data_IF_214317617544
#
_entry.id   IF_214317617544
#
_cell.length_a   1.000
_cell.length_b   1.000
_cell.length_c   1.000
_cell.angle_alpha   90.00
_cell.angle_beta   90.00
_cell.angle_gamma   90.00
#
_symmetry.space_group_name_H-M   'P 1'
#
loop_
_entity.id
_entity.type
_entity.pdbx_description
1 polymer ?
#
# COMPACT_ATOMS: atom_id res chain seq x y z
N UNK A 1 -14.86 -6.13 8.19
CA UNK A 1 -14.02 -4.33 7.41
C UNK A 1 -13.40 -3.80 8.39
N UNK A 2 -12.11 -4.06 8.16
CA UNK A 2 -10.69 -3.59 8.71
C UNK A 2 -9.87 -2.61 8.01
N UNK A 3 -10.39 -2.40 6.52
CA UNK A 3 -9.96 -0.98 5.58
C UNK A 3 -10.37 -0.07 5.62
N UNK A 4 -9.29 1.40 5.58
CA UNK A 4 -10.07 2.90 5.43
C UNK A 4 -9.44 2.80 4.23
N UNK A 5 -10.48 3.97 4.07
CA UNK A 5 -10.12 5.04 2.88
C UNK A 5 -8.90 6.44 3.06
N UNK A 6 -7.69 6.04 1.78
CA UNK A 6 -7.07 7.03 2.34
C UNK A 6 -7.09 7.60 1.15
N UNK A 7 -6.93 9.11 1.53
CA UNK A 7 -6.96 10.91 0.55
C UNK A 7 -5.31 11.05 1.25
N UNK A 8 -5.23 12.23 0.42
CA UNK A 8 -4.05 13.19 0.41
C UNK A 8 -3.90 13.92 1.69
N UNK A 9 -5.17 13.92 2.13
CA UNK A 9 -5.15 14.59 3.97
C UNK A 9 -4.72 13.63 4.78
N UNK A 10 -4.81 12.21 4.54
CA UNK A 10 -4.63 11.36 5.80
C UNK A 10 -3.38 10.42 5.52
N UNK A 11 -3.40 10.37 4.69
CA UNK A 11 -1.75 9.25 4.11
C UNK A 11 -1.20 9.53 5.19
N UNK A 12 -0.19 10.67 5.07
CA UNK A 12 0.82 11.15 6.22
C UNK A 12 0.63 11.01 7.90
N UNK A 13 -0.62 11.08 8.46
CA UNK A 13 -1.11 10.03 9.37
C UNK A 13 -1.16 8.70 9.41
N UNK A 14 -1.61 8.03 9.03
CA UNK A 14 -1.29 6.45 8.19
C UNK A 14 -0.33 6.00 8.14
N UNK A 15 0.40 6.48 7.79
CA UNK A 15 2.04 5.80 7.60
C UNK A 15 2.79 6.18 9.00
N UNK A 16 2.71 7.43 9.57
CA UNK A 16 3.10 7.71 10.41
C UNK A 16 2.69 7.33 11.83
N UNK A 17 1.16 6.82 11.89
CA UNK A 17 0.88 5.90 13.37
C UNK A 17 1.14 4.65 13.44
N UNK A 18 1.33 4.32 11.95
CA UNK A 18 1.07 2.75 11.79
C UNK A 18 2.66 2.42 11.32
N UNK A 19 2.85 1.24 11.64
CA UNK A 19 4.60 0.90 11.53
C UNK A 19 4.26 -0.21 10.05
N UNK A 20 3.51 -1.01 9.77
CA UNK A 20 3.22 -0.98 8.12
C UNK A 20 1.80 -1.11 8.29
N UNK A 21 2.00 -0.45 6.42
CA UNK A 21 0.74 -0.08 5.70
C UNK A 21 0.44 -0.53 4.21
N UNK A 22 -0.18 -1.28 4.20
CA UNK A 22 -0.68 -1.40 2.73
C UNK A 22 -1.99 -0.88 2.03
N UNK A 23 -1.21 -0.32 0.97
CA UNK A 23 -2.38 0.38 0.17
C UNK A 23 -2.74 -0.07 -1.13
N UNK A 24 -4.04 -0.39 -1.56
CA UNK A 24 -4.60 -1.03 -2.70
C UNK A 24 -4.68 1.00 -3.44
N UNK A 25 -4.20 0.94 -4.53
CA UNK A 25 -4.75 1.42 -5.77
C UNK A 25 -5.64 1.60 -6.86
N UNK A 26 -6.89 1.74 -6.47
CA UNK A 26 -8.31 0.74 -7.35
C UNK A 26 -9.15 1.63 -7.65
N UNK A 27 -9.78 1.45 -8.80
CA UNK A 27 -10.89 2.12 -9.64
C UNK A 27 -12.45 1.23 -9.80
N UNK A 28 -13.04 1.73 -10.05
CA UNK A 28 -14.40 1.08 -10.38
C UNK A 28 -14.54 0.57 -11.68
N UNK A 29 -14.01 1.31 -12.45
CA UNK A 29 -13.87 0.39 -13.78
C UNK A 29 -13.04 -0.72 -14.20
N UNK A 30 -12.25 -0.71 -13.41
CA UNK A 30 -11.29 -1.92 -13.34
C UNK A 30 -11.28 -3.36 -12.56
N UNK A 31 -11.84 -4.02 -13.65
CA UNK A 31 -12.50 -5.67 -13.04
C UNK A 31 -11.66 -6.45 -12.49
N UNK A 32 -10.32 -6.22 -12.57
CA UNK A 32 -9.15 -7.24 -11.71
C UNK A 32 -9.07 -6.76 -10.09
N UNK A 33 -9.58 -5.40 -10.04
CA UNK A 33 -9.62 -4.92 -8.60
C UNK A 33 -10.89 -4.83 -7.97
N UNK A 34 -12.11 -5.60 -8.55
CA UNK A 34 -13.13 -6.23 -7.88
C UNK A 34 -13.14 -7.54 -7.54
N UNK A 35 -12.12 -8.04 -8.52
CA UNK A 35 -11.87 -9.76 -7.85
C UNK A 35 -10.84 -9.53 -6.50
N UNK A 36 -10.40 -8.26 -6.82
CA UNK A 36 -8.75 -8.34 -5.56
C UNK A 36 -9.82 -7.81 -4.16
N UNK A 37 -10.87 -7.02 -4.62
CA UNK A 37 -11.75 -6.39 -3.33
C UNK A 37 -11.85 -7.64 -2.27
N UNK A 38 -12.23 -8.62 -2.48
CA UNK A 38 -12.34 -9.47 -1.45
C UNK A 38 -11.23 -10.33 -0.38
N UNK A 39 -10.03 -10.30 -1.56
CA UNK A 39 -8.91 -11.38 -0.97
C UNK A 39 -8.45 -10.07 -0.21
N UNK A 40 -8.32 -8.66 -0.63
CA UNK A 40 -7.41 -7.69 0.43
C UNK A 40 -7.99 -7.20 1.85
N UNK A 41 -9.71 -7.58 1.57
CA UNK A 41 -10.49 -7.41 3.02
C UNK A 41 -10.57 -8.77 4.17
N UNK A 42 -10.48 -9.66 3.26
CA UNK A 42 -10.13 -10.76 4.20
C UNK A 42 -8.65 -10.90 4.85
N UNK A 43 -7.39 -10.43 4.11
CA UNK A 43 -6.45 -10.13 4.76
C UNK A 43 -6.29 -9.37 5.67
N UNK A 44 -6.98 -7.83 5.69
CA UNK A 44 -7.51 -6.91 6.47
C UNK A 44 -8.11 -7.28 7.61
N UNK A 45 -9.19 -8.66 7.80
CA UNK A 45 -9.36 -9.38 8.98
C UNK A 45 -8.61 -10.16 9.75
N UNK A 46 -7.51 -10.64 8.63
CA UNK A 46 -6.07 -11.41 9.41
C UNK A 46 -5.06 -10.86 10.27
N UNK A 47 -5.16 -9.90 9.71
CA UNK A 47 -3.51 -9.18 10.12
C UNK A 47 -4.35 -7.50 11.21
N UNK A 48 -4.44 -7.58 11.95
CA UNK A 48 -4.96 -6.32 12.46
C UNK A 48 -3.92 -5.81 13.14
N UNK A 49 -2.51 -6.22 13.14
CA UNK A 49 -1.29 -5.31 13.16
C UNK A 49 -0.59 -4.60 11.92
N UNK A 50 -1.76 -4.75 10.82
CA UNK A 50 -1.48 -3.82 9.71
C UNK A 50 -2.40 -3.17 8.99
N UNK A 51 -2.01 -1.85 8.61
CA UNK A 51 -3.15 -1.38 8.44
C UNK A 51 -3.28 -1.11 7.01
N UNK A 52 -4.63 -1.11 6.48
CA UNK A 52 -5.59 -1.61 5.07
C UNK A 52 -5.71 -0.43 5.07
N UNK A 53 -5.32 0.03 3.86
CA UNK A 53 -5.78 1.62 3.07
C UNK A 53 -6.47 0.88 1.62
N UNK A 54 -6.94 1.92 0.80
CA UNK A 54 -7.72 2.23 -0.47
C UNK A 54 -7.59 3.26 -0.64
N UNK A 55 -6.74 3.26 -1.83
CA UNK A 55 -6.98 4.56 -2.43
C UNK A 55 -7.81 4.77 -4.20
N UNK A 56 -8.81 5.78 -4.43
CA UNK A 56 -9.65 5.68 -5.54
C UNK A 56 -9.23 6.39 -6.46
N UNK A 57 -8.29 5.97 -7.23
CA UNK A 57 -7.37 6.83 -8.18
C UNK A 57 -8.16 7.26 -9.06
N UNK A 58 -9.78 7.54 -8.97
CA UNK A 58 -10.42 8.66 -9.76
C UNK A 58 -10.79 9.94 -8.87
N UNK A 59 -11.45 9.12 -7.68
CA UNK A 59 -11.11 10.66 -6.59
C UNK A 59 -9.55 11.13 -6.39
N UNK A 60 -8.60 10.37 -6.35
CA UNK A 60 -7.22 11.01 -5.25
C UNK A 60 -6.24 11.22 -6.49
N UNK A 61 -6.73 11.68 -7.83
CA UNK A 61 -5.91 11.87 -9.12
C UNK A 61 -4.37 12.33 -8.63
N UNK A 62 -4.21 13.32 -7.59
CA UNK A 62 -3.04 13.82 -7.41
C UNK A 62 -2.36 13.02 -6.49
N UNK A 63 -3.02 12.44 -5.42
CA UNK A 63 -2.57 11.34 -4.94
C UNK A 63 -1.38 9.98 -5.98
N UNK A 64 -2.48 9.55 -6.77
CA UNK A 64 -1.84 8.57 -7.65
C UNK A 64 -0.96 8.98 -8.33
N UNK A 65 -1.13 10.36 -9.34
CA UNK A 65 0.06 10.83 -9.89
C UNK A 65 1.82 11.24 -8.89
N UNK A 66 1.24 11.20 -7.27
CA UNK A 66 2.62 11.52 -6.56
C UNK A 66 3.43 10.39 -6.28
N UNK A 67 2.09 9.15 -6.36
CA UNK A 67 2.66 7.81 -5.98
C UNK A 67 2.77 7.03 -7.32
N UNK A 68 3.19 7.89 -8.51
CA UNK A 68 3.42 7.46 -10.20
C UNK A 68 2.81 6.09 -10.14
N UNK A 69 1.32 6.50 -9.70
CA UNK A 69 0.54 4.99 -10.36
C UNK A 69 -0.17 5.29 -11.76
N UNK A 70 0.25 4.20 -12.51
CA UNK A 70 0.39 4.11 -14.32
C UNK A 70 -0.76 3.37 -14.68
N UNK A 71 -1.15 2.01 -13.79
CA UNK A 71 -2.09 1.05 -13.61
C UNK A 71 -2.66 0.70 -12.57
N UNK A 72 -3.94 0.10 -12.53
CA UNK A 72 -4.66 -0.24 -11.81
C UNK A 72 -4.80 -1.54 -11.69
N UNK A 73 -5.13 -2.69 -10.59
CA UNK A 73 -4.62 -2.49 -9.50
C UNK A 73 -3.05 -1.79 -8.95
N UNK A 74 -2.62 -1.13 -8.35
CA UNK A 74 -1.43 -1.15 -7.63
C UNK A 74 -1.78 -1.26 -6.08
N UNK A 75 -0.49 -1.77 -5.49
CA UNK A 75 -0.51 -1.93 -4.29
C UNK A 75 1.04 -1.64 -3.98
N UNK A 76 0.90 -0.84 -2.99
CA UNK A 76 1.95 0.18 -2.17
C UNK A 76 2.20 -0.74 -0.76
N UNK A 77 3.36 -0.67 -0.20
CA UNK A 77 3.61 -0.86 1.06
C UNK A 77 4.56 -0.72 1.56
N UNK A 78 4.01 0.39 2.76
CA UNK A 78 5.27 1.21 3.93
C UNK A 78 4.95 0.41 5.11
N UNK A 79 6.50 0.24 5.50
CA UNK A 79 7.28 0.19 6.68
C UNK A 79 7.73 1.06 7.37
N UNK A 80 7.59 1.45 8.60
CA UNK A 80 8.06 2.73 9.19
C UNK A 80 8.43 3.68 8.34
N UNK A 81 7.05 4.27 7.31
CA UNK A 81 7.33 5.55 6.90
C UNK A 81 8.36 5.36 5.50
N UNK A 82 8.62 4.54 5.07
CA UNK A 82 9.55 3.99 4.03
C UNK A 82 8.73 2.92 3.08
N UNK A 83 8.92 3.23 1.71
CA UNK A 83 8.40 2.58 0.75
C UNK A 83 9.10 1.26 0.36
N UNK A 84 8.75 -0.51 0.78
CA UNK A 84 9.73 -1.37 0.91
C UNK A 84 9.11 -1.99 -0.17
N UNK A 85 7.48 -1.65 -0.73
CA UNK A 85 6.96 -2.72 -2.14
C UNK A 85 6.28 -1.70 -2.84
N UNK A 86 6.23 -1.76 -4.59
CA UNK A 86 5.26 -1.22 -5.33
C UNK A 86 5.06 -1.94 -6.13
N UNK A 87 4.38 -2.43 -6.87
CA UNK A 87 3.92 -3.57 -7.83
C UNK A 87 2.71 -3.03 -8.04
N UNK A 88 2.15 -3.01 -9.43
CA UNK A 88 1.26 -3.10 -10.27
C UNK A 88 0.76 -4.26 -10.56
N UNK A 89 -0.71 -4.82 -10.61
CA UNK A 89 -1.38 -6.00 -10.41
C UNK A 89 -1.81 -6.92 -9.49
N UNK A 90 -2.95 -7.20 -9.25
CA UNK A 90 -3.87 -8.22 -8.61
C UNK A 90 -3.31 -8.96 -7.78
N UNK A 91 -2.79 -9.33 -6.69
CA UNK A 91 -1.91 -10.10 -6.24
C UNK A 91 -3.53 -11.48 -5.85
N UNK A 92 -3.20 -13.19 -5.61
CA UNK A 92 -3.54 -13.72 -5.28
C UNK A 92 -3.61 -13.74 -3.93
N UNK A 93 -4.45 -14.30 -3.08
CA UNK A 93 -4.17 -14.58 -1.84
C UNK A 93 -3.20 -15.20 -1.22
N UNK A 94 -2.25 -15.85 -1.56
CA UNK A 94 -1.04 -16.83 -0.99
C UNK A 94 -0.13 -15.68 -1.40
N UNK A 95 0.05 -14.63 -2.37
CA UNK A 95 1.08 -14.11 -2.93
C UNK A 95 0.79 -12.38 -1.70
N UNK A 96 -0.42 -12.24 -1.78
CA UNK A 96 -0.22 -11.19 -0.58
C UNK A 96 -0.23 -11.72 0.73
N UNK A 97 -0.38 -12.59 1.01
CA UNK A 97 -0.02 -13.35 2.42
C UNK A 97 1.32 -12.98 2.76
N UNK A 98 2.13 -13.48 1.44
CA UNK A 98 3.48 -13.74 1.54
C UNK A 98 4.86 -12.70 1.61
N UNK A 99 3.49 -11.48 0.68
CA UNK A 99 4.14 -9.98 0.92
C UNK A 99 3.43 -9.60 2.26
N UNK A 100 2.98 -9.69 2.69
CA UNK A 100 2.13 -9.13 4.05
C UNK A 100 3.16 -10.00 5.22
N UNK A 101 3.89 -10.90 5.14
CA UNK A 101 4.89 -11.63 6.01
C UNK A 101 6.58 -11.00 5.77
N UNK A 102 6.57 -11.25 4.65
CA UNK A 102 7.50 -9.96 4.45
C UNK A 102 8.01 -8.57 5.29
N UNK A 103 6.38 -7.79 4.83
CA UNK A 103 6.31 -6.50 5.23
C UNK A 103 6.99 -6.45 6.60
N UNK A 104 6.35 -6.91 7.41
CA UNK A 104 6.17 -7.34 8.75
C UNK A 104 7.48 -7.68 9.49
N UNK A 105 7.90 -8.43 8.59
CA UNK A 105 9.60 -9.36 8.73
C UNK A 105 10.77 -8.14 8.62
N UNK A 106 10.34 -7.67 7.70
CA UNK A 106 11.52 -6.55 7.45
C UNK A 106 12.31 -5.39 8.69
N UNK A 107 13.42 -5.91 8.71
CA UNK A 107 14.02 -4.85 9.57
C UNK A 107 14.34 -3.69 8.77
N UNK A 108 13.90 -2.25 9.10
CA UNK A 108 14.22 -1.11 8.38
C UNK A 108 15.46 -1.29 9.06
N UNK A 109 16.68 -1.13 8.96
CA UNK A 109 17.89 -0.06 9.85
C UNK A 109 17.65 1.26 9.70
N UNK A 110 18.05 1.90 10.90
CA UNK A 110 17.23 3.15 11.31
C UNK A 110 18.71 4.10 10.51
N UNK A 111 19.26 4.14 9.46
CA UNK A 111 20.20 4.44 8.64
C UNK A 111 19.57 5.06 6.62
N UNK A 112 18.18 4.83 6.67
CA UNK A 112 17.79 5.18 5.51
C UNK A 112 17.22 6.40 5.33
N UNK A 113 17.84 7.98 5.98
CA UNK A 113 17.34 9.04 5.76
C UNK A 113 18.67 10.17 4.87
N UNK A 114 19.97 9.18 4.39
CA UNK A 114 21.33 9.43 4.02
C UNK A 114 21.20 8.84 2.87
N UNK A 115 20.76 9.19 1.49
CA UNK A 115 20.87 8.76 0.71
C UNK A 115 20.01 8.88 -1.10
N UNK A 116 19.97 10.46 -1.05
CA UNK A 116 19.46 10.85 -2.51
C UNK A 116 20.30 12.13 -3.08
N UNK A 117 22.13 12.14 -2.49
CA UNK A 117 22.98 12.93 -2.41
C UNK A 117 24.24 12.43 -3.62
N UNK A 118 23.79 11.40 -4.28
CA UNK A 118 24.79 11.52 -5.25
C UNK A 118 24.82 11.25 -6.26
N UNK A 119 24.60 12.89 -6.81
CA UNK A 119 24.95 13.27 -8.70
C UNK A 119 26.40 13.24 -8.86
N UNK A 120 26.33 12.16 -9.83
CA UNK A 120 28.00 12.35 -10.13
C UNK A 120 27.99 12.22 -11.85
#
# INVERSE_FOLDING_TARGET
MATHEITSANLADAVEKNDVVLLDFWATWCPPCRAFGPVYEQASEQHPDVFFGKVDVDQQQELAAQAQISAVPTLIVFKKGQVVYSGAGALGSEQLEDLIGQAIALEIPDEAADDAADAQ
#
